data_IF_160473968437
#
_entry.id   IF_160473968437
#
_cell.length_a   1.000
_cell.length_b   1.000
_cell.length_c   1.000
_cell.angle_alpha   90.00
_cell.angle_beta   90.00
_cell.angle_gamma   90.00
#
_symmetry.space_group_name_H-M   'P 1'
#
loop_
_entity.id
_entity.type
_entity.pdbx_description
1 polymer ?
#
# COMPACT_ATOMS: atom_id res chain seq x y z
N UNK A 1 -59.63 -1.93 20.45
CA UNK A 1 -59.61 -2.08 19.11
C UNK A 1 -58.75 -1.05 18.94
N UNK A 2 -58.12 -1.24 17.78
CA UNK A 2 -56.82 -1.34 17.09
C UNK A 2 -55.97 0.26 17.10
N UNK A 3 -54.71 0.73 17.45
CA UNK A 3 -54.00 1.64 17.18
C UNK A 3 -53.23 1.24 16.00
N UNK A 4 -52.90 1.65 15.13
CA UNK A 4 -52.92 1.76 13.79
C UNK A 4 -51.49 2.80 13.66
N UNK A 5 -50.12 2.99 13.95
CA UNK A 5 -49.12 3.81 14.08
C UNK A 5 -48.46 3.72 12.51
N UNK A 6 -48.72 4.83 11.95
CA UNK A 6 -47.69 4.62 10.56
C UNK A 6 -47.16 5.67 10.85
N UNK A 7 -45.77 5.06 10.42
CA UNK A 7 -44.28 5.17 10.30
C UNK A 7 -44.22 6.28 9.37
N UNK A 8 -43.40 7.30 9.52
CA UNK A 8 -42.83 8.27 8.67
C UNK A 8 -40.87 8.49 9.35
N UNK A 9 -40.29 7.49 9.62
CA UNK A 9 -38.96 7.99 10.31
C UNK A 9 -37.77 8.58 9.05
N UNK A 10 -38.28 9.72 8.94
CA UNK A 10 -37.12 10.31 7.63
C UNK A 10 -35.48 10.10 8.84
N UNK A 11 -35.27 8.60 9.16
CA UNK A 11 -34.08 8.27 8.80
C UNK A 11 -32.95 8.92 8.26
N UNK A 12 -32.45 9.96 8.35
CA UNK A 12 -31.26 10.48 7.76
C UNK A 12 -30.54 9.31 7.99
N UNK A 13 -30.07 8.80 6.91
CA UNK A 13 -29.20 7.91 7.04
C UNK A 13 -28.11 8.54 7.47
N UNK A 14 -27.85 8.25 8.56
CA UNK A 14 -26.30 9.14 9.24
C UNK A 14 -25.40 8.82 8.27
N UNK A 15 -25.12 9.60 7.39
CA UNK A 15 -23.81 8.88 6.71
C UNK A 15 -22.64 8.89 7.88
N UNK A 16 -22.14 7.73 8.33
CA UNK A 16 -20.98 7.14 8.98
C UNK A 16 -19.96 7.45 8.05
N UNK A 17 -19.01 9.02 8.59
CA UNK A 17 -17.65 8.51 7.60
C UNK A 17 -17.41 7.15 7.40
N UNK A 18 -17.43 6.83 6.18
CA UNK A 18 -16.63 5.82 5.48
C UNK A 18 -15.31 5.78 6.64
N UNK A 19 -15.48 4.88 7.37
CA UNK A 19 -13.52 4.64 8.03
C UNK A 19 -13.00 4.85 7.13
N UNK A 20 -11.82 5.76 6.83
CA UNK A 20 -11.27 5.99 5.62
C UNK A 20 -10.06 4.54 6.12
N UNK A 21 -10.23 3.44 5.20
CA UNK A 21 -10.18 2.20 5.24
C UNK A 21 -8.49 2.41 5.65
N UNK A 22 -7.86 1.90 6.43
CA UNK A 22 -6.29 1.75 6.64
C UNK A 22 -5.81 1.75 5.41
N UNK A 23 -4.56 2.65 4.68
CA UNK A 23 -3.66 2.32 3.52
C UNK A 23 -3.28 1.32 3.59
N UNK A 24 -2.90 0.45 2.88
CA UNK A 24 -2.62 -1.39 3.49
C UNK A 24 -1.87 -1.22 2.07
N UNK A 25 -0.68 -2.16 2.35
CA UNK A 25 0.64 -2.88 1.10
C UNK A 25 -0.09 -4.29 0.94
N UNK A 26 -0.03 -4.98 0.04
CA UNK A 26 -0.32 -5.81 -0.26
C UNK A 26 0.70 -5.98 -1.55
N UNK A 27 1.29 -7.32 -1.14
CA UNK A 27 2.79 -8.09 -1.69
C UNK A 27 2.14 -9.19 -2.48
N UNK A 28 2.49 -9.36 -3.96
CA UNK A 28 1.54 -10.38 -4.81
C UNK A 28 2.87 -11.39 -5.26
N UNK A 29 3.54 -12.07 -5.45
CA UNK A 29 4.62 -13.19 -5.54
C UNK A 29 3.76 -13.14 -7.07
N UNK A 30 4.84 -13.09 -8.00
CA UNK A 30 4.30 -13.27 -8.70
C UNK A 30 4.51 -14.73 -9.94
N UNK A 31 4.75 -15.15 -10.84
CA UNK A 31 5.00 -16.75 -11.52
C UNK A 31 6.67 -16.67 -11.08
N UNK A 32 6.96 -17.40 -10.39
CA UNK A 32 8.28 -18.13 -9.86
C UNK A 32 8.77 -19.27 -11.08
N UNK A 33 9.61 -18.23 -12.03
CA UNK A 33 10.08 -19.14 -13.24
C UNK A 33 11.35 -18.81 -13.61
N UNK A 34 12.55 -19.12 -13.11
CA UNK A 34 14.03 -19.21 -13.03
C UNK A 34 14.16 -18.35 -11.56
N UNK A 35 15.34 -18.11 -11.24
CA UNK A 35 16.31 -17.72 -9.75
C UNK A 35 15.72 -16.76 -9.46
N UNK A 36 14.76 -15.88 -10.49
CA UNK A 36 14.29 -14.29 -9.89
C UNK A 36 12.98 -14.26 -9.88
N UNK A 37 12.63 -13.94 -8.83
CA UNK A 37 11.29 -13.38 -8.41
C UNK A 37 10.32 -12.49 -8.80
N UNK A 38 9.70 -12.73 -9.11
CA UNK A 38 8.98 -11.36 -9.46
C UNK A 38 7.51 -10.76 -8.66
N UNK A 39 7.90 -9.48 -8.83
CA UNK A 39 6.55 -9.47 -7.55
C UNK A 39 5.95 -8.06 -7.70
N UNK A 40 4.57 -8.14 -7.56
CA UNK A 40 3.91 -7.35 -7.73
C UNK A 40 3.42 -6.73 -6.13
N UNK A 41 3.65 -5.18 -6.05
CA UNK A 41 3.07 -3.99 -4.87
C UNK A 41 2.31 -3.28 -5.13
N UNK A 42 0.84 -4.05 -4.32
CA UNK A 42 0.16 -3.02 -4.68
C UNK A 42 -0.41 -2.09 -3.02
N UNK A 43 -0.69 -1.12 -3.37
CA UNK A 43 -0.96 0.17 -2.30
C UNK A 43 -2.36 0.33 -2.25
N UNK A 44 -3.64 -0.05 -1.25
CA UNK A 44 -4.77 -0.34 -1.52
C UNK A 44 -5.19 1.49 -0.48
N UNK A 45 -6.41 1.67 -0.87
CA UNK A 45 -6.88 2.70 -0.07
C UNK A 45 -6.28 4.33 0.07
N UNK A 46 -5.10 3.83 -1.20
CA UNK A 46 -4.62 5.23 -1.23
C UNK A 46 -5.62 6.17 -1.85
N UNK A 47 -5.79 7.45 -1.67
CA UNK A 47 -6.40 8.51 -2.47
C UNK A 47 -5.87 9.04 -3.85
N UNK A 48 -6.40 9.18 -4.60
CA UNK A 48 -6.21 9.56 -6.37
C UNK A 48 -5.16 10.56 -6.20
N UNK A 49 -5.14 11.68 -5.39
CA UNK A 49 -4.59 13.03 -4.99
C UNK A 49 -3.01 12.59 -4.89
N UNK A 50 -2.91 11.46 -3.92
CA UNK A 50 -1.32 11.13 -3.50
C UNK A 50 -0.43 10.17 -4.44
N UNK A 51 0.86 10.93 -4.31
CA UNK A 51 2.26 10.23 -4.85
C UNK A 51 2.87 9.10 -3.95
N UNK A 52 2.76 8.05 -4.44
CA UNK A 52 3.80 6.87 -3.96
C UNK A 52 4.76 7.23 -4.15
N UNK A 53 5.44 6.43 -2.89
CA UNK A 53 7.24 6.50 -3.09
C UNK A 53 7.41 4.88 -2.64
N UNK A 54 7.82 4.37 -3.61
CA UNK A 54 8.16 2.90 -3.00
C UNK A 54 9.97 2.85 -2.76
N UNK A 55 10.36 2.50 -2.23
CA UNK A 55 11.34 2.84 -1.64
C UNK A 55 12.39 0.98 -1.09
N UNK A 56 13.43 0.79 -2.02
CA UNK A 56 13.69 -0.98 -2.13
C UNK A 56 14.77 -1.06 -1.44
N UNK A 57 15.53 -1.57 -0.12
CA UNK A 57 16.38 -1.47 0.30
C UNK A 57 17.08 -3.26 0.42
N UNK A 58 18.20 -3.44 0.50
CA UNK A 58 18.61 -4.54 0.17
C UNK A 58 19.64 -4.65 1.16
N UNK A 59 19.91 -5.80 1.97
CA UNK A 59 20.70 -5.92 3.27
C UNK A 59 21.88 -6.53 3.12
N UNK A 60 22.89 -5.63 2.85
CA UNK A 60 24.28 -6.10 2.99
C UNK A 60 25.20 -7.05 3.78
N UNK A 61 26.35 -7.82 3.75
CA UNK A 61 26.90 -8.32 4.41
C UNK A 61 27.42 -7.87 5.71
N UNK A 62 26.73 -6.60 5.85
CA UNK A 62 27.36 -5.81 7.44
C UNK A 62 26.18 -6.05 8.04
N UNK A 63 24.77 -6.39 7.57
CA UNK A 63 23.31 -6.76 8.24
C UNK A 63 22.63 -5.17 7.97
N UNK A 64 23.12 -4.15 7.09
CA UNK A 64 22.46 -3.21 6.85
C UNK A 64 21.59 -2.92 5.79
N UNK A 65 20.98 -2.56 5.95
CA UNK A 65 19.85 -2.04 4.53
C UNK A 65 19.98 -0.85 3.91
N UNK A 66 20.49 -0.95 2.25
CA UNK A 66 21.04 0.13 1.92
C UNK A 66 20.04 0.27 0.33
N UNK A 67 19.73 1.77 0.38
CA UNK A 67 18.83 1.76 -0.46
C UNK A 67 19.25 1.22 -2.16
N UNK A 68 18.92 0.56 -2.92
CA UNK A 68 18.98 -0.01 -4.20
C UNK A 68 18.18 1.22 -5.15
N UNK A 69 16.69 1.11 -4.64
CA UNK A 69 16.01 2.05 -5.46
C UNK A 69 15.31 2.81 -4.82
N UNK A 70 14.52 4.31 -5.70
CA UNK A 70 13.55 4.75 -4.92
C UNK A 70 12.21 5.01 -6.58
N UNK A 71 11.36 4.88 -6.46
CA UNK A 71 10.50 4.18 -7.36
C UNK A 71 9.30 5.47 -6.79
N UNK A 72 9.13 6.62 -7.36
CA UNK A 72 8.03 7.35 -7.38
C UNK A 72 6.99 6.98 -8.56
N UNK A 73 5.53 6.54 -8.00
CA UNK A 73 4.14 6.84 -8.94
C UNK A 73 3.10 7.62 -8.57
N UNK A 74 2.45 8.28 -9.72
CA UNK A 74 1.72 9.30 -8.84
C UNK A 74 0.59 8.60 -8.89
N UNK A 75 0.27 8.23 -10.19
CA UNK A 75 -1.08 7.01 -9.96
C UNK A 75 -1.29 5.71 -10.36
N UNK A 76 -0.13 5.08 -10.71
CA UNK A 76 -0.18 3.17 -10.13
C UNK A 76 0.54 3.20 -9.00
N UNK A 77 -0.96 2.45 -8.74
CA UNK A 77 -0.87 1.53 -7.18
C UNK A 77 -0.33 0.57 -7.27
N UNK A 78 -0.17 0.04 -8.62
CA UNK A 78 0.76 -1.28 -8.57
C UNK A 78 2.13 -1.22 -8.87
N UNK A 79 3.18 -1.59 -8.38
CA UNK A 79 4.47 -1.16 -8.92
C UNK A 79 5.16 -3.01 -8.76
N UNK A 80 5.76 -3.22 -9.99
CA UNK A 80 6.23 -4.55 -10.22
C UNK A 80 7.79 -4.48 -10.19
N UNK A 81 8.37 -5.53 -9.50
CA UNK A 81 9.59 -5.44 -9.06
C UNK A 81 10.22 -6.76 -9.46
N UNK A 82 11.58 -6.77 -9.84
CA UNK A 82 12.20 -7.92 -9.89
C UNK A 82 13.39 -7.89 -8.85
N UNK A 83 13.52 -8.54 -8.39
CA UNK A 83 15.01 -8.32 -7.61
C UNK A 83 15.61 -9.11 -7.95
N UNK A 84 17.25 -8.12 -8.15
CA UNK A 84 18.16 -8.81 -8.70
C UNK A 84 19.34 -9.43 -8.34
N UNK A 85 19.04 -10.19 -7.16
CA UNK A 85 20.01 -10.97 -6.37
C UNK A 85 19.02 -11.81 -5.09
N UNK A 86 19.04 -13.01 -4.65
CA UNK A 86 18.78 -13.60 -3.66
C UNK A 86 19.35 -12.50 -2.16
N UNK A 87 18.25 -12.80 -1.14
CA UNK A 87 18.60 -12.50 0.08
C UNK A 87 17.70 -11.58 1.02
N UNK A 88 18.03 -10.97 1.54
CA UNK A 88 17.19 -9.67 2.48
C UNK A 88 16.76 -8.51 2.24
N UNK A 89 15.18 -7.84 1.53
CA UNK A 89 15.12 -6.86 1.17
C UNK A 89 13.86 -6.59 2.45
N UNK A 90 14.51 -4.91 2.28
CA UNK A 90 13.23 -3.90 3.19
C UNK A 90 12.20 -3.28 1.90
N UNK A 91 11.15 -3.29 1.80
CA UNK A 91 10.38 -2.44 1.01
C UNK A 91 9.47 -1.70 2.15
N UNK A 92 9.76 -0.11 1.88
CA UNK A 92 8.80 0.75 2.23
C UNK A 92 8.25 1.63 1.31
N UNK A 93 6.85 1.90 1.41
CA UNK A 93 5.71 2.28 0.73
C UNK A 93 5.75 3.90 2.04
N UNK A 94 5.73 5.04 0.97
CA UNK A 94 5.64 6.41 1.99
C UNK A 94 4.35 6.98 0.47
N UNK A 95 3.05 7.43 1.24
CA UNK A 95 2.32 8.30 0.20
C UNK A 95 2.46 9.34 0.97
N UNK A 96 2.43 9.92 -0.17
CA UNK A 96 3.16 11.40 0.05
C UNK A 96 1.52 12.76 -0.66
N UNK A 97 1.09 13.08 0.20
CA UNK A 97 -0.33 13.98 0.07
C UNK A 97 0.37 14.94 -1.34
N UNK A 98 -0.46 15.91 -1.13
CA UNK A 98 -0.77 17.20 -2.44
C UNK A 98 0.50 17.62 -2.09
N UNK A 99 0.51 18.37 -0.52
CA UNK A 99 1.73 19.30 -0.16
C UNK A 99 2.87 18.76 0.46
N UNK A 100 3.21 17.48 -0.35
CA UNK A 100 4.55 16.62 -0.17
C UNK A 100 4.76 16.41 1.01
N UNK A 101 3.33 16.09 2.11
CA UNK A 101 4.51 15.92 2.97
C UNK A 101 3.80 14.14 3.25
N UNK A 102 4.84 13.19 3.93
CA UNK A 102 4.30 11.84 3.74
C UNK A 102 3.20 11.70 4.93
N UNK A 103 2.25 11.23 4.93
CA UNK A 103 0.95 10.77 5.37
C UNK A 103 0.68 9.38 6.14
N UNK A 104 1.63 8.94 5.09
CA UNK A 104 1.74 6.99 5.86
C UNK A 104 2.95 6.19 5.09
N UNK A 105 3.84 5.50 6.21
CA UNK A 105 4.81 5.20 6.12
C UNK A 105 4.65 3.40 6.08
N UNK A 106 4.76 2.75 5.33
CA UNK A 106 4.23 1.02 5.51
C UNK A 106 5.73 0.21 5.20
N UNK A 107 6.14 -0.35 5.86
CA UNK A 107 7.35 -1.52 5.80
C UNK A 107 7.39 -2.72 5.87
N UNK A 108 7.58 -3.64 4.74
CA UNK A 108 7.43 -5.05 4.43
C UNK A 108 9.02 -5.37 4.16
N UNK A 109 8.74 -6.45 4.63
CA UNK A 109 10.41 -7.47 4.72
C UNK A 109 10.07 -8.57 4.45
N UNK A 110 11.17 -8.86 3.07
CA UNK A 110 10.56 -9.62 1.70
C UNK A 110 12.33 -10.81 1.86
N UNK A 111 11.84 -11.93 2.07
CA UNK A 111 13.05 -12.44 1.49
C UNK A 111 13.20 -13.23 0.19
N UNK A 112 14.15 -13.16 -0.63
CA UNK A 112 13.71 -13.85 -2.09
C UNK A 112 15.29 -14.83 -2.43
#
# INVERSE_FOLDING_TARGET
>A
MRKTTKRSGHNQAEMFPLSMSNISLMVVAGNIASDFQNYDFVALNVAASDQLQWIIEYQDKSGRYVVMQTIKSNRRKAMHYRFPIPGSYRLTLEVVNVSGLTTTKITKFIAT
#
